data_IF_094405711993
#
_entry.id   IF_094405711993
#
_cell.length_a   1.000
_cell.length_b   1.000
_cell.length_c   1.000
_cell.angle_alpha   90.00
_cell.angle_beta   90.00
_cell.angle_gamma   90.00
#
_symmetry.space_group_name_H-M   'P 1'
#
loop_
_entity.id
_entity.type
_entity.pdbx_description
1 polymer ?
#
# COMPACT_ATOMS: atom_id res chain seq x y z
N UNK A 1 -10.66 14.10 -12.23
CA UNK A 1 -9.63 15.32 -11.93
C UNK A 1 -8.91 14.63 -10.85
N UNK A 2 -7.59 15.06 -11.38
CA UNK A 2 -6.08 13.94 -10.92
C UNK A 2 -6.19 13.84 -9.47
N UNK A 3 -6.68 13.21 -8.43
CA UNK A 3 -6.79 13.24 -7.03
C UNK A 3 -4.88 12.28 -6.85
N UNK A 4 -4.17 13.40 -7.57
CA UNK A 4 -2.56 12.99 -6.54
C UNK A 4 -2.89 13.14 -5.17
N UNK A 5 -2.19 11.72 -4.13
CA UNK A 5 -2.28 12.31 -2.99
C UNK A 5 -1.51 13.04 -2.53
N UNK A 6 -1.69 13.66 -2.01
CA UNK A 6 -1.33 15.36 -1.65
C UNK A 6 -0.59 14.81 -0.59
N UNK A 7 0.75 14.58 -1.02
CA UNK A 7 2.41 14.73 -0.35
C UNK A 7 2.16 16.62 0.34
N UNK A 8 1.86 16.54 1.94
CA UNK A 8 1.64 17.86 2.57
C UNK A 8 2.81 18.58 1.96
N UNK A 9 2.68 19.92 1.91
CA UNK A 9 3.12 21.19 1.33
C UNK A 9 4.48 20.99 1.72
N UNK A 10 5.27 20.12 2.03
CA UNK A 10 6.86 20.80 1.63
C UNK A 10 7.39 20.95 0.67
N UNK A 11 8.24 21.69 0.55
CA UNK A 11 9.34 22.24 -0.88
C UNK A 11 9.60 21.29 -1.70
N UNK A 12 9.00 21.36 -2.74
CA UNK A 12 9.13 20.46 -4.26
C UNK A 12 10.59 20.54 -4.38
N UNK A 13 11.11 19.12 -4.36
CA UNK A 13 12.23 18.98 -5.11
C UNK A 13 12.30 18.68 -6.01
N UNK A 14 11.67 18.62 -7.20
CA UNK A 14 11.03 18.17 -8.94
C UNK A 14 12.85 16.86 -8.68
N UNK A 15 13.57 16.94 -8.65
CA UNK A 15 15.04 16.43 -8.94
C UNK A 15 14.89 15.19 -7.60
N UNK A 16 14.75 15.21 -6.30
CA UNK A 16 14.92 14.40 -5.62
C UNK A 16 13.70 13.24 -5.42
N UNK A 17 12.25 13.80 -6.43
CA UNK A 17 11.69 13.22 -6.34
C UNK A 17 11.46 12.31 -7.61
N UNK A 18 12.39 12.68 -8.89
CA UNK A 18 13.05 11.97 -9.73
C UNK A 18 13.88 10.85 -9.29
N UNK A 19 14.82 10.99 -8.90
CA UNK A 19 15.78 10.04 -8.24
C UNK A 19 15.26 8.89 -7.20
N UNK A 20 14.19 9.32 -6.43
CA UNK A 20 13.52 8.35 -5.70
C UNK A 20 12.49 7.16 -6.65
N UNK A 21 11.42 8.05 -7.34
CA UNK A 21 10.94 7.30 -8.65
C UNK A 21 11.73 6.25 -9.09
N UNK A 22 12.19 6.65 -10.38
CA UNK A 22 13.48 6.50 -11.22
C UNK A 22 14.55 5.39 -10.11
N UNK A 23 14.97 5.75 -8.92
CA UNK A 23 15.40 3.93 -8.12
C UNK A 23 14.60 3.30 -7.61
N UNK A 24 13.48 3.77 -7.12
CA UNK A 24 12.20 2.22 -6.94
C UNK A 24 12.00 1.85 -8.47
N UNK A 25 11.62 2.12 -9.52
CA UNK A 25 11.44 1.70 -10.64
C UNK A 25 12.70 0.57 -10.87
N UNK A 26 13.91 0.97 -10.72
CA UNK A 26 14.82 0.12 -10.84
C UNK A 26 15.20 -1.02 -9.49
N UNK A 27 14.73 -0.36 -8.24
CA UNK A 27 14.64 -1.51 -7.43
C UNK A 27 13.68 -2.48 -7.45
N UNK A 28 12.46 -2.37 -7.99
CA UNK A 28 11.72 -3.38 -8.57
C UNK A 28 11.95 -4.49 -9.74
N UNK A 29 12.87 -3.64 -10.78
CA UNK A 29 12.67 -4.52 -12.03
C UNK A 29 14.07 -5.48 -11.95
N UNK A 30 15.48 -4.85 -11.20
CA UNK A 30 16.23 -5.53 -10.96
C UNK A 30 16.84 -5.98 -9.90
N UNK A 31 15.98 -5.27 -8.63
CA UNK A 31 16.52 -5.67 -7.22
C UNK A 31 17.68 -4.80 -6.61
N UNK A 32 17.52 -4.51 -5.58
CA UNK A 32 18.61 -3.11 -4.59
C UNK A 32 20.06 -3.61 -5.19
N UNK A 33 20.86 -4.87 -5.09
CA UNK A 33 21.77 -5.50 -4.97
C UNK A 33 22.56 -4.92 -6.46
N UNK A 34 21.70 -5.38 -7.52
CA UNK A 34 21.74 -5.04 -8.96
C UNK A 34 22.09 -3.79 -9.26
N UNK A 35 21.45 -3.09 -9.05
CA UNK A 35 20.92 -1.25 -9.13
C UNK A 35 22.64 -0.40 -8.74
N UNK A 36 23.14 -0.02 -9.29
CA UNK A 36 24.08 1.09 -9.37
C UNK A 36 24.04 2.27 -9.20
N UNK A 37 24.63 3.32 -8.45
CA UNK A 37 24.27 4.70 -9.06
C UNK A 37 24.61 5.71 -9.87
N UNK A 38 25.20 4.41 -11.00
CA UNK A 38 25.31 4.96 -12.74
C UNK A 38 24.39 4.65 -12.80
N UNK A 39 23.84 3.49 -13.06
CA UNK A 39 22.15 3.16 -13.39
C UNK A 39 21.08 4.73 -12.71
N UNK A 40 21.38 4.66 -11.46
CA UNK A 40 20.12 5.70 -11.32
C UNK A 40 20.64 6.98 -12.25
N UNK A 41 22.16 7.56 -12.06
CA UNK A 41 22.21 8.98 -13.01
C UNK A 41 21.80 8.82 -14.43
N UNK A 42 21.82 7.89 -15.40
CA UNK A 42 21.58 7.48 -16.39
C UNK A 42 19.97 8.06 -16.48
N UNK A 43 18.85 6.94 -15.40
CA UNK A 43 17.53 6.58 -15.59
C UNK A 43 17.00 8.16 -15.40
N UNK A 44 17.24 8.91 -14.07
CA UNK A 44 17.14 9.97 -13.67
C UNK A 44 17.47 11.28 -14.29
N UNK A 45 18.37 11.23 -15.18
CA UNK A 45 19.09 11.90 -16.11
C UNK A 45 19.50 13.16 -14.95
N UNK A 46 20.43 12.96 -13.99
CA UNK A 46 21.10 13.40 -13.09
C UNK A 46 22.54 13.13 -12.73
N UNK A 47 23.35 13.82 -12.34
CA UNK A 47 24.89 14.05 -12.03
C UNK A 47 24.92 13.17 -10.82
N UNK A 48 25.84 12.10 -10.62
CA UNK A 48 26.09 11.93 -9.23
C UNK A 48 26.56 12.74 -7.61
N UNK A 49 26.76 14.11 -8.24
CA UNK A 49 27.12 14.72 -7.48
C UNK A 49 25.56 15.54 -6.75
N UNK A 50 24.27 15.30 -7.56
CA UNK A 50 23.15 16.06 -7.54
C UNK A 50 22.65 14.37 -6.33
N UNK A 51 23.09 13.68 -6.48
CA UNK A 51 22.79 11.98 -5.95
C UNK A 51 22.90 12.54 -4.61
N UNK A 52 24.20 12.69 -4.51
CA UNK A 52 25.27 12.92 -3.09
C UNK A 52 24.46 13.89 -2.53
N UNK A 53 24.03 15.36 -2.61
CA UNK A 53 23.69 16.27 -2.25
C UNK A 53 22.25 15.88 -1.82
N UNK A 54 21.39 14.74 -2.11
CA UNK A 54 20.31 14.53 -1.49
C UNK A 54 20.19 13.53 -0.28
N UNK A 55 20.94 12.55 -0.29
CA UNK A 55 21.46 10.92 -0.30
C UNK A 55 22.97 10.65 0.20
N UNK A 56 22.90 10.16 1.45
CA UNK A 56 24.39 9.84 2.08
C UNK A 56 24.85 8.48 1.46
N UNK A 57 24.01 8.02 0.86
CA UNK A 57 24.47 6.82 0.44
C UNK A 57 23.60 5.82 -0.54
N UNK A 58 23.87 4.26 -0.93
CA UNK A 58 22.42 3.65 -1.51
C UNK A 58 21.37 2.86 -0.32
N UNK A 59 22.09 3.11 0.79
CA UNK A 59 20.84 2.33 2.38
C UNK A 59 20.24 3.80 2.65
N UNK A 60 20.75 5.05 2.37
CA UNK A 60 19.80 6.02 2.93
C UNK A 60 18.98 6.27 1.63
N UNK A 61 19.03 6.33 -0.25
CA UNK A 61 17.81 6.05 -0.59
C UNK A 61 17.21 4.76 -0.84
N UNK A 62 17.52 3.87 -0.41
CA UNK A 62 16.41 2.93 0.05
C UNK A 62 15.53 3.17 0.94
N UNK A 63 15.66 3.43 2.00
CA UNK A 63 15.10 3.80 3.26
C UNK A 63 14.29 4.96 2.70
N UNK A 64 14.73 6.03 1.92
CA UNK A 64 13.99 6.89 1.40
C UNK A 64 12.95 7.08 0.19
N UNK A 65 13.38 5.55 -0.53
CA UNK A 65 12.42 5.28 -0.99
C UNK A 65 11.29 4.13 -0.56
N UNK A 66 11.38 3.55 0.32
CA UNK A 66 10.76 2.59 1.57
C UNK A 66 9.54 3.82 1.95
N UNK A 67 10.54 4.74 2.33
CA UNK A 67 9.45 5.44 3.21
C UNK A 67 8.76 6.35 2.18
N UNK A 68 8.86 6.70 0.91
CA UNK A 68 8.32 7.37 -0.09
C UNK A 68 6.94 6.35 -0.65
N UNK A 69 7.11 5.66 -0.75
CA UNK A 69 6.62 4.21 -1.78
C UNK A 69 6.35 3.21 -1.29
N UNK A 70 6.69 2.46 -0.11
CA UNK A 70 5.88 1.67 0.46
C UNK A 70 5.65 2.19 2.23
N UNK A 71 5.72 2.70 2.91
CA UNK A 71 5.34 2.96 4.28
C UNK A 71 4.22 4.30 4.24
N UNK A 72 4.65 5.54 3.25
CA UNK A 72 3.70 5.80 2.63
C UNK A 72 2.57 5.62 2.10
N UNK A 73 2.49 4.48 1.46
CA UNK A 73 1.49 4.31 0.48
C UNK A 73 0.90 3.16 1.45
N UNK A 74 1.39 2.20 2.30
CA UNK A 74 0.69 1.93 3.58
C UNK A 74 -0.40 3.24 4.29
N UNK A 75 -0.14 4.15 4.53
CA UNK A 75 -1.06 5.06 4.92
C UNK A 75 -2.48 5.00 4.60
N UNK A 76 -3.21 4.76 5.85
CA UNK A 76 -4.93 4.31 5.30
C UNK A 76 -5.40 5.20 5.17
N UNK A 77 -5.35 6.89 4.83
CA UNK A 77 -6.37 8.14 4.21
C UNK A 77 -7.47 7.44 3.87
N UNK A 78 -9.02 8.16 4.54
CA UNK A 78 -10.45 8.12 3.72
C UNK A 78 -10.95 6.47 4.13
N UNK A 79 -9.99 5.83 4.34
CA UNK A 79 -11.44 4.56 4.62
C UNK A 79 -12.43 4.76 5.18
N UNK A 80 -12.43 5.32 5.98
CA UNK A 80 -14.23 5.51 6.92
C UNK A 80 -15.05 7.05 6.47
N UNK A 81 -14.45 7.26 4.96
CA UNK A 81 -15.20 8.53 4.45
C UNK A 81 -16.41 7.82 4.12
N UNK A 82 -17.62 9.01 4.77
CA UNK A 82 -19.31 8.32 4.18
C UNK A 82 -19.78 6.95 5.20
N UNK A 83 -18.82 6.34 5.86
CA UNK A 83 -18.63 5.59 7.01
C UNK A 83 -20.42 6.13 8.09
N UNK A 84 -19.90 6.86 8.44
CA UNK A 84 -20.56 7.82 9.71
C UNK A 84 -22.36 8.53 9.33
N UNK A 85 -22.35 8.33 7.76
CA UNK A 85 -23.43 8.70 7.54
C UNK A 85 -24.58 7.52 7.71
N UNK A 86 -23.71 6.70 6.44
CA UNK A 86 -24.27 5.29 5.82
C UNK A 86 -25.00 4.22 6.68
N UNK A 87 -26.49 3.84 6.47
CA UNK A 87 -27.04 2.83 7.38
C UNK A 87 -25.95 1.58 7.28
N UNK A 88 -25.16 1.54 6.10
CA UNK A 88 -24.41 0.47 5.97
C UNK A 88 -22.64 0.54 6.34
N UNK A 89 -22.42 1.36 7.60
CA UNK A 89 -20.63 1.59 7.68
C UNK A 89 -19.64 0.73 7.26
N UNK A 90 -20.25 -0.59 7.19
CA UNK A 90 -19.21 -1.94 6.95
C UNK A 90 -19.06 -2.04 5.76
N UNK A 91 -20.43 -1.76 5.35
CA UNK A 91 -20.11 -2.10 3.45
C UNK A 91 -19.30 -0.79 3.15
N UNK A 92 -19.79 0.18 3.25
CA UNK A 92 -19.20 1.46 2.57
C UNK A 92 -17.42 1.29 2.87
N UNK A 93 -16.96 0.68 4.50
CA UNK A 93 -15.86 0.82 4.38
C UNK A 93 -15.35 -0.15 3.92
N UNK A 94 -15.54 -1.22 3.77
CA UNK A 94 -15.14 -2.32 2.73
C UNK A 94 -14.65 -1.91 1.13
N UNK A 95 -16.09 -1.32 0.77
CA UNK A 95 -15.85 -0.58 -0.63
C UNK A 95 -14.75 0.57 -0.81
N UNK A 96 -14.60 1.14 0.30
CA UNK A 96 -13.33 2.09 0.41
C UNK A 96 -11.90 1.51 0.49
N UNK A 97 -11.98 0.23 1.22
CA UNK A 97 -10.55 -0.39 1.01
C UNK A 97 -10.28 -0.90 -0.40
N UNK A 98 -11.05 -1.73 -1.23
CA UNK A 98 -11.32 -1.80 -2.74
C UNK A 98 -10.97 -0.99 -3.41
N UNK A 99 -11.49 0.18 -3.23
CA UNK A 99 -11.57 1.28 -3.97
C UNK A 99 -9.73 2.01 -4.04
N UNK A 100 -9.53 1.78 -2.47
CA UNK A 100 -7.82 1.89 -2.08
C UNK A 100 -6.97 1.29 -2.63
N UNK A 101 -7.19 0.10 -2.74
CA UNK A 101 -6.63 -0.94 -3.75
C UNK A 101 -6.79 -0.68 -5.27
N UNK A 102 -7.54 -0.37 -5.25
CA UNK A 102 -7.62 -0.08 -7.12
C UNK A 102 -6.78 0.91 -7.33
N UNK A 103 -6.26 2.09 -6.51
CA UNK A 103 -5.79 3.58 -6.87
C UNK A 103 -4.48 2.95 -6.63
N UNK A 104 -4.54 2.23 -5.61
CA UNK A 104 -2.73 1.69 -5.28
C UNK A 104 -2.11 1.10 -6.84
N UNK A 105 -3.21 0.28 -7.26
CA UNK A 105 -2.61 -0.52 -8.42
C UNK A 105 -2.27 0.42 -9.22
N UNK A 106 -3.35 1.25 -9.82
CA UNK A 106 -3.29 2.10 -10.59
C UNK A 106 -1.72 2.94 -11.06
N UNK A 107 -1.31 3.23 -9.27
CA UNK A 107 -0.56 3.86 -9.43
C UNK A 107 0.92 3.53 -9.49
N UNK A 108 1.27 2.38 -9.17
CA UNK A 108 2.21 1.12 -9.56
C UNK A 108 2.21 0.84 -10.92
N UNK A 109 1.38 0.49 -11.71
CA UNK A 109 1.42 0.41 -13.01
C UNK A 109 1.37 1.41 -13.81
N UNK A 110 0.75 2.54 -13.69
CA UNK A 110 0.67 3.75 -15.01
C UNK A 110 1.57 4.88 -14.58
N UNK A 111 1.53 5.25 -13.21
CA UNK A 111 2.88 5.94 -13.12
C UNK A 111 4.42 5.42 -12.49
N UNK A 112 4.63 4.58 -11.80
CA UNK A 112 5.72 4.12 -11.85
C UNK A 112 6.08 3.20 -12.52
N UNK A 113 5.52 2.21 -13.33
CA UNK A 113 5.54 1.13 -14.48
C UNK A 113 5.86 1.85 -15.93
N UNK A 114 5.99 3.39 -15.65
CA UNK A 114 6.41 3.66 -17.65
C UNK A 114 7.76 3.34 -18.07
N UNK A 115 7.11 2.28 -19.08
CA UNK A 115 7.95 1.79 -20.31
C UNK A 115 9.25 0.79 -19.42
N UNK A 116 8.60 -0.04 -18.05
CA UNK A 116 9.66 -0.62 -17.05
C UNK A 116 8.62 -2.01 -16.75
N UNK A 117 8.73 -3.31 -16.91
CA UNK A 117 7.71 -4.47 -16.27
C UNK A 117 7.99 -4.35 -14.96
N UNK A 118 6.69 -4.08 -14.35
CA UNK A 118 6.64 -3.91 -12.59
C UNK A 118 5.60 -4.88 -12.72
N UNK A 119 5.79 -5.49 -11.45
CA UNK A 119 4.76 -7.18 -11.26
C UNK A 119 4.70 -7.35 -9.96
N UNK A 120 3.37 -8.02 -9.24
CA UNK A 120 2.93 -7.69 -7.91
C UNK A 120 4.24 -8.46 -7.11
N UNK A 121 4.59 -9.61 -8.17
CA UNK A 121 5.68 -10.07 -7.57
C UNK A 121 7.11 -9.39 -6.72
N UNK A 122 7.63 -8.77 -8.34
CA UNK A 122 8.53 -7.48 -7.80
C UNK A 122 8.47 -6.79 -6.94
N UNK A 123 7.10 -6.33 -6.27
CA UNK A 123 6.56 -5.48 -4.90
C UNK A 123 6.82 -6.17 -4.24
N UNK A 124 6.25 -7.90 -4.13
CA UNK A 124 6.38 -8.94 -3.14
C UNK A 124 7.98 -8.80 -2.74
N UNK A 125 8.81 -8.98 -3.68
CA UNK A 125 9.90 -8.86 -3.64
C UNK A 125 10.60 -8.23 -2.91
N UNK A 126 10.40 -6.86 -3.39
CA UNK A 126 11.15 -5.44 -2.60
C UNK A 126 10.85 -5.76 -1.09
N UNK A 127 9.40 -5.78 -1.09
CA UNK A 127 8.73 -5.80 0.50
C UNK A 127 9.57 -6.77 1.36
N UNK A 128 9.61 -8.15 0.70
CA UNK A 128 10.51 -9.08 1.52
C UNK A 128 11.93 -8.77 1.69
N UNK A 129 12.66 -7.97 0.53
CA UNK A 129 13.78 -7.35 0.50
C UNK A 129 13.91 -6.39 2.12
N UNK A 130 12.96 -5.31 1.97
CA UNK A 130 13.29 -4.24 3.01
C UNK A 130 12.85 -5.01 4.60
N UNK A 131 12.22 -5.87 4.48
CA UNK A 131 12.02 -6.68 6.16
C UNK A 131 13.67 -6.99 6.59
N UNK A 132 14.46 -7.36 5.60
CA UNK A 132 16.01 -7.76 5.72
C UNK A 132 16.74 -6.55 6.13
N UNK A 133 16.59 -5.66 5.31
CA UNK A 133 18.21 -4.95 4.98
C UNK A 133 17.10 -3.27 5.34
N UNK A 134 16.24 -3.01 5.82
CA UNK A 134 16.01 -1.74 6.29
C UNK A 134 15.40 -1.71 7.98
N UNK A 135 16.68 -0.78 8.22
CA UNK A 135 16.32 -0.36 9.96
C UNK A 135 14.82 0.18 9.97
N UNK A 136 14.43 -0.35 11.22
CA UNK A 136 13.15 -0.03 11.57
C UNK A 136 11.90 -0.41 10.73
N UNK A 137 12.06 -1.09 9.67
CA UNK A 137 11.17 -1.86 8.97
C UNK A 137 10.18 -2.63 9.95
N UNK A 138 10.34 -3.44 10.88
CA UNK A 138 9.58 -4.19 11.91
C UNK A 138 8.97 -3.18 12.82
N UNK A 139 9.55 -1.84 13.14
CA UNK A 139 8.32 -0.93 14.14
C UNK A 139 7.49 -0.13 12.91
N UNK A 140 8.12 0.26 11.92
CA UNK A 140 6.89 0.71 10.84
C UNK A 140 5.91 -0.10 10.83
N UNK A 141 5.98 -1.39 9.98
CA UNK A 141 5.13 -2.16 9.94
C UNK A 141 4.25 -2.72 11.11
N UNK A 142 4.38 -2.47 12.34
CA UNK A 142 3.50 -2.95 13.86
C UNK A 142 3.15 -1.60 13.96
N UNK A 143 3.54 -0.75 13.70
CA UNK A 143 2.47 1.10 14.03
C UNK A 143 1.46 0.61 13.24
N UNK A 144 1.67 0.22 11.92
CA UNK A 144 0.73 0.58 10.54
C UNK A 144 -0.34 -0.28 10.88
N UNK A 145 0.12 -1.94 11.38
CA UNK A 145 -0.54 -2.57 11.65
C UNK A 145 -1.66 -2.13 12.94
N UNK A 146 -1.23 -1.81 13.66
CA UNK A 146 -2.21 -1.56 14.65
C UNK A 146 -2.94 -0.61 14.65
N UNK A 147 -2.53 0.82 13.65
CA UNK A 147 -3.34 1.80 13.10
C UNK A 147 -4.50 1.62 12.19
N UNK A 148 -4.22 0.39 11.51
CA UNK A 148 -5.12 -0.39 10.08
C UNK A 148 -6.65 -1.06 11.42
N UNK A 149 -5.36 -2.37 12.15
CA UNK A 149 -6.71 -2.34 13.68
C UNK A 149 -7.32 -2.06 13.83
N UNK A 150 -7.15 -0.41 14.67
CA UNK A 150 -8.47 0.22 15.13
C UNK A 150 -9.36 0.90 14.65
N UNK A 151 -9.11 1.35 13.26
CA UNK A 151 -10.03 1.76 11.69
C UNK A 151 -10.79 0.64 11.38
N UNK A 152 -10.56 -0.31 11.00
CA UNK A 152 -11.41 -2.30 11.06
C UNK A 152 -12.06 -1.89 12.42
N UNK A 153 -11.93 -1.86 13.79
CA UNK A 153 -12.38 -1.99 14.60
C UNK A 153 -13.70 -1.09 14.87
N UNK A 154 -13.65 0.00 14.88
CA UNK A 154 -14.34 1.11 14.62
C UNK A 154 -15.33 1.19 13.81
N UNK A 155 -15.12 1.25 12.45
CA UNK A 155 -16.15 0.83 11.67
C UNK A 155 -16.83 -0.48 11.81
N UNK A 156 -16.43 -1.95 12.19
CA UNK A 156 -17.33 -2.92 12.71
C UNK A 156 -17.73 -2.87 13.85
N UNK A 157 -17.57 -1.93 15.05
CA UNK A 157 -18.67 -1.65 16.07
C UNK A 157 -19.48 -0.76 15.62
N UNK A 158 -19.42 0.48 14.77
CA UNK A 158 -20.28 1.59 14.04
C UNK A 158 -21.27 0.34 13.33
N UNK A 159 -21.14 -0.43 12.51
CA UNK A 159 -21.94 -1.97 11.76
C UNK A 159 -22.78 -2.22 12.85
N UNK A 160 -22.14 -2.96 14.23
CA UNK A 160 -22.78 -3.53 15.24
C UNK A 160 -23.90 -2.51 15.80
N UNK A 161 -23.56 -1.27 16.19
CA UNK A 161 -24.48 0.03 16.71
C UNK A 161 -25.12 0.00 15.81
N UNK A 162 -25.26 0.07 14.54
CA UNK A 162 -26.49 0.63 13.70
C UNK A 162 -27.40 -0.89 13.32
N UNK A 163 -26.91 -1.99 13.80
CA UNK A 163 -27.61 -3.28 13.18
C UNK A 163 -27.96 -3.47 11.93
N UNK A 164 -26.19 -3.38 11.17
CA UNK A 164 -26.08 -3.83 10.12
C UNK A 164 -25.52 -4.63 9.78
N UNK A 165 -24.32 -5.86 11.31
CA UNK A 165 -24.11 -6.82 11.40
C UNK A 165 -24.95 -7.13 12.93
N UNK A 166 -24.85 -8.55 13.24
CA UNK A 166 -25.09 -9.16 13.98
C UNK A 166 -24.41 -8.36 15.70
N UNK A 167 -24.53 -8.33 16.69
CA UNK A 167 -23.77 -8.34 17.44
C UNK A 167 -22.96 -9.15 18.32
N UNK A 168 -23.30 -10.11 18.18
CA UNK A 168 -22.44 -11.40 18.82
C UNK A 168 -21.19 -11.76 17.89
N UNK A 169 -21.20 -11.08 17.07
CA UNK A 169 -19.79 -11.28 15.68
C UNK A 169 -18.72 -11.10 16.48
N UNK A 170 -17.32 -11.84 16.65
CA UNK A 170 -16.49 -11.71 17.36
C UNK A 170 -15.64 -10.50 16.07
N UNK A 171 -15.54 -9.65 16.63
CA UNK A 171 -14.93 -8.38 15.85
C UNK A 171 -12.99 -8.57 15.42
N UNK A 172 -12.54 -9.03 16.77
CA UNK A 172 -10.91 -9.54 15.99
C UNK A 172 -11.33 -10.79 15.33
N UNK A 173 -11.43 -11.72 15.17
CA UNK A 173 -11.80 -12.54 14.47
C UNK A 173 -12.35 -12.33 13.18
N UNK A 174 -13.43 -11.57 12.54
CA UNK A 174 -13.91 -10.65 11.35
C UNK A 174 -12.63 -9.75 10.81
N UNK A 175 -12.13 -9.48 11.59
CA UNK A 175 -11.21 -8.31 10.89
C UNK A 175 -9.98 -9.39 10.50
N UNK A 176 -9.50 -10.51 11.71
CA UNK A 176 -8.48 -11.44 11.03
C UNK A 176 -8.78 -12.31 9.68
N UNK A 177 -10.06 -12.28 9.60
CA UNK A 177 -10.18 -13.07 8.27
C UNK A 177 -10.29 -12.25 6.94
N UNK A 178 -10.66 -11.12 7.28
CA UNK A 178 -10.40 -9.80 6.01
C UNK A 178 -9.00 -9.70 6.03
N UNK A 179 -8.15 -9.61 6.79
CA UNK A 179 -6.68 -9.36 6.62
C UNK A 179 -6.20 -10.78 5.55
N UNK A 180 -6.34 -11.75 6.45
CA UNK A 180 -5.70 -13.31 5.46
C UNK A 180 -6.38 -13.55 4.21
N UNK A 181 -7.87 -12.97 3.89
CA UNK A 181 -8.36 -12.65 2.66
C UNK A 181 -7.49 -12.31 1.64
N UNK A 182 -7.44 -10.92 2.25
CA UNK A 182 -6.27 -9.90 1.67
C UNK A 182 -4.94 -10.30 1.40
N UNK A 183 -4.34 -11.12 2.39
CA UNK A 183 -2.70 -11.31 2.30
C UNK A 183 -3.01 -12.60 1.34
N UNK A 184 -3.88 -13.14 1.74
CA UNK A 184 -3.97 -14.62 0.50
C UNK A 184 -4.03 -14.29 -0.71
N UNK A 185 -4.95 -13.15 -1.21
CA UNK A 185 -4.94 -12.70 -2.51
C UNK A 185 -3.80 -11.98 -3.29
N UNK A 186 -3.38 -11.14 -1.78
CA UNK A 186 -1.87 -10.33 -2.72
C UNK A 186 -0.70 -11.16 -3.26
N UNK A 187 -0.93 -12.59 -2.28
CA UNK A 187 0.11 -13.83 -2.15
C UNK A 187 -0.54 -14.30 -3.58
N UNK A 188 -1.33 -15.04 -3.81
CA UNK A 188 -1.67 -15.53 -4.86
C UNK A 188 -1.22 -14.82 -6.16
N UNK A 189 -1.76 -13.89 -6.56
CA UNK A 189 -1.37 -12.94 -7.10
C UNK A 189 0.03 -12.48 -7.12
N UNK A 190 0.83 -12.40 -6.79
CA UNK A 190 2.06 -12.21 -6.92
C UNK A 190 2.45 -13.48 -7.52
N UNK A 191 2.50 -14.82 -7.29
CA UNK A 191 2.73 -15.45 -7.90
C UNK A 191 2.08 -15.76 -9.47
N UNK A 192 0.81 -15.26 -9.78
CA UNK A 192 0.32 -15.54 -11.10
C UNK A 192 0.13 -14.79 -11.80
N UNK A 193 1.37 -13.42 -11.00
CA UNK A 193 1.40 -11.86 -11.57
C UNK A 193 0.00 -11.74 -12.71
N UNK A 194 -1.07 -11.79 -11.52
CA UNK A 194 -2.47 -11.41 -11.47
C UNK A 194 -3.02 -10.76 -10.39
N UNK A 195 -3.70 -10.08 -10.77
CA UNK A 195 -4.42 -8.70 -9.46
C UNK A 195 -5.90 -9.26 -9.19
N UNK A 196 -5.86 -10.24 -8.25
CA UNK A 196 -7.21 -10.87 -7.50
C UNK A 196 -8.06 -9.63 -7.12
N UNK A 197 -7.83 -8.34 -7.63
CA UNK A 197 -9.24 -7.37 -6.73
C UNK A 197 -10.55 -7.85 -6.73
N UNK A 198 -11.06 -8.28 -7.87
CA UNK A 198 -12.30 -8.42 -7.74
C UNK A 198 -12.48 -9.82 -7.49
N UNK A 199 -11.72 -10.99 -7.16
CA UNK A 199 -11.91 -12.06 -6.35
C UNK A 199 -11.64 -11.85 -4.80
N UNK A 200 -10.96 -10.65 -4.47
CA UNK A 200 -11.23 -10.23 -3.13
C UNK A 200 -12.22 -9.43 -2.65
N UNK A 201 -12.73 -9.12 -3.67
CA UNK A 201 -13.74 -7.95 -3.17
C UNK A 201 -15.38 -9.20 -2.77
N UNK A 202 -15.22 -10.06 -4.15
CA UNK A 202 -16.09 -10.92 -3.80
C UNK A 202 -16.57 -11.65 -2.24
N UNK A 203 -14.83 -12.12 -2.42
CA UNK A 203 -14.52 -13.03 -1.24
C UNK A 203 -15.16 -12.07 0.31
N UNK A 204 -14.59 -11.05 -0.19
CA UNK A 204 -14.93 -9.43 1.72
C UNK A 204 -16.51 -9.47 1.60
N UNK A 205 -17.30 -9.60 0.38
CA UNK A 205 -18.58 -9.37 0.15
C UNK A 205 -19.17 -10.82 0.58
N UNK A 206 -18.99 -11.99 0.18
CA UNK A 206 -19.22 -13.05 0.83
C UNK A 206 -19.69 -13.40 2.34
N UNK A 207 -18.18 -12.48 2.84
CA UNK A 207 -17.90 -12.74 4.17
C UNK A 207 -19.10 -12.05 4.85
N UNK A 208 -19.07 -10.38 4.35
CA UNK A 208 -20.17 -9.81 4.99
C UNK A 208 -21.00 -10.00 5.04
N UNK A 209 -21.43 -10.82 4.14
CA UNK A 209 -23.36 -11.07 3.98
C UNK A 209 -23.48 -11.97 4.51
N UNK A 210 -22.41 -13.06 5.36
CA UNK A 210 -22.95 -14.19 6.05
C UNK A 210 -22.99 -13.60 7.87
N UNK A 211 -22.44 -12.25 8.13
CA UNK A 211 -22.89 -11.41 9.11
C UNK A 211 -24.36 -10.69 9.12
N UNK A 212 -24.23 -10.51 8.53
CA UNK A 212 -25.62 -9.22 7.91
C UNK A 212 -26.66 -9.73 8.54
N UNK A 213 -27.44 -8.76 9.38
CA UNK A 213 -28.78 -9.03 9.79
C UNK A 213 -30.21 -8.80 8.34
N UNK A 214 -31.04 -9.68 8.11
CA UNK A 214 -31.47 -9.62 7.30
C UNK A 214 -33.03 -9.22 7.68
#
# INVERSE_FOLDING_TARGET
>A
MSGFVRLEKTVRYPKKEKILTESFRLFLSRGYDAVSFTDIEKTANVTRGIIFYYFKGKEDLLRQVADAFVIQFLKSDNLTEGCSSSPTPLKIFLENCIDRIRERIRFFFDEVGDGIEITAASFLSFTLYLRDHHAGWKDSLKSFKEELYLIWEEAITLAKDRGEIRKDVDTHKLITVFFLTYTGAAYDGALDDKLLVEELYDSWMFTYQSYTIK
#
